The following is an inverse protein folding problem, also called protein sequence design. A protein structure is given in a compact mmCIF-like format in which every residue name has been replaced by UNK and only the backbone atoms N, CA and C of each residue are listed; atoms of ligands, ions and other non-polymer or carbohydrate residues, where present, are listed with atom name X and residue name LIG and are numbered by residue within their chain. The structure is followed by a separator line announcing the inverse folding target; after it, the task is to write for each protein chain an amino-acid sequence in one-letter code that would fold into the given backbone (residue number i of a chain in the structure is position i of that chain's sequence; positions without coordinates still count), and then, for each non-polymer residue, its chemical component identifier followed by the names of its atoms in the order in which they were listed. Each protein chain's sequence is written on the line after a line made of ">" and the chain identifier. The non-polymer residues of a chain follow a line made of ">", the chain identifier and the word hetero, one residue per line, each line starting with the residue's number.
data_IF_782001005747
#
_entry.id   IF_782001005747
#
_cell.length_a   1.000
_cell.length_b   1.000
_cell.length_c   1.000
_cell.angle_alpha   90.00
_cell.angle_beta   90.00
_cell.angle_gamma   90.00
#
_symmetry.space_group_name_H-M   'P 1'
#
loop_
_entity.id
_entity.type
_entity.pdbx_description
1 polymer ?
#
# COMPACT_ATOMS: atom_id res chain seq x y z
N UNK A 1 -13.64 -7.78 -21.67
CA UNK A 1 -14.16 -7.89 -20.58
C UNK A 1 -13.41 -7.62 -19.31
N UNK A 2 -13.73 -6.22 -18.71
CA UNK A 2 -12.50 -5.49 -17.59
C UNK A 2 -13.12 -6.88 -16.38
N UNK A 3 -11.09 -7.10 -15.86
CA UNK A 3 -11.22 -7.70 -15.01
C UNK A 3 -12.45 -7.65 -14.07
N UNK A 4 -12.39 -8.17 -12.78
CA UNK A 4 -13.39 -7.72 -11.88
C UNK A 4 -12.22 -6.65 -10.85
N UNK A 5 -12.84 -5.92 -9.74
CA UNK A 5 -12.13 -4.93 -9.03
C UNK A 5 -10.03 -5.60 -8.53
N UNK A 6 -9.95 -4.97 -8.47
CA UNK A 6 -8.46 -5.21 -7.94
C UNK A 6 -8.35 -4.33 -6.34
N UNK A 7 -7.95 -5.57 -5.54
CA UNK A 7 -8.03 -5.44 -4.16
C UNK A 7 -6.04 -4.47 -4.28
N UNK A 8 -6.37 -3.38 -3.86
CA UNK A 8 -4.88 -2.91 -3.19
C UNK A 8 -4.37 -2.71 -1.84
N UNK A 9 -3.45 -3.29 -1.38
CA UNK A 9 -2.97 -3.35 -0.04
C UNK A 9 -1.94 -2.12 0.28
N UNK A 10 -1.46 -1.43 1.33
CA UNK A 10 -0.85 -0.57 1.19
C UNK A 10 -0.41 -0.91 2.66
N UNK A 11 1.26 -1.23 2.74
CA UNK A 11 1.77 -1.62 3.86
C UNK A 11 2.80 -0.73 4.29
N UNK A 12 3.31 0.56 3.26
CA UNK A 12 4.28 1.46 3.85
C UNK A 12 5.36 1.61 2.53
N UNK A 13 6.71 1.65 3.47
CA UNK A 13 7.56 1.62 2.76
C UNK A 13 8.22 2.65 1.86
N UNK A 14 8.88 3.17 1.17
CA UNK A 14 9.39 4.47 0.78
C UNK A 14 8.55 5.40 -0.39
N UNK A 15 7.59 4.53 -0.77
CA UNK A 15 6.64 4.56 -1.47
C UNK A 15 5.69 5.59 -1.00
N UNK A 16 5.49 5.16 0.58
CA UNK A 16 4.15 5.96 1.45
C UNK A 16 4.92 7.18 2.07
N UNK A 17 6.58 7.44 2.28
CA UNK A 17 7.44 8.18 3.14
C UNK A 17 7.15 9.48 2.91
N UNK A 18 7.16 10.11 3.77
CA UNK A 18 6.99 11.90 3.06
C UNK A 18 8.19 12.16 3.78
N UNK A 19 8.97 13.52 2.76
CA UNK A 19 9.97 14.62 3.69
C UNK A 19 9.48 15.29 4.07
N UNK A 20 9.78 15.52 5.38
CA UNK A 20 9.64 16.55 6.34
C UNK A 20 10.45 17.38 5.97
N UNK A 21 10.62 18.70 5.10
CA UNK A 21 11.75 19.64 5.16
C UNK A 21 12.09 20.42 5.88
N UNK A 22 10.87 20.74 6.97
CA UNK A 22 11.41 21.80 8.46
C UNK A 22 12.19 20.87 9.17
N UNK A 23 11.74 19.48 9.51
CA UNK A 23 12.75 18.80 10.29
C UNK A 23 13.73 17.77 10.03
N UNK A 24 14.09 17.41 8.63
CA UNK A 24 14.52 17.11 7.91
C UNK A 24 14.35 15.44 7.94
N UNK A 25 13.34 15.17 8.06
CA UNK A 25 13.04 13.43 8.62
C UNK A 25 12.40 13.60 7.77
N UNK A 26 12.09 11.82 7.71
CA UNK A 26 11.39 11.19 6.88
C UNK A 26 10.17 10.27 7.55
N UNK A 27 8.76 10.71 7.15
CA UNK A 27 7.70 10.27 7.97
C UNK A 27 6.56 9.74 6.89
N UNK A 28 5.85 8.70 7.86
CA UNK A 28 4.79 8.16 7.61
C UNK A 28 3.28 9.15 7.39
N UNK A 29 2.39 9.73 6.75
CA UNK A 29 1.20 10.12 6.48
C UNK A 29 0.21 9.87 5.87
N UNK A 30 -0.07 9.81 5.01
CA UNK A 30 -0.85 9.32 4.22
C UNK A 30 -0.27 8.15 2.95
N UNK A 31 -0.92 7.52 2.72
CA UNK A 31 -0.67 7.23 1.23
C UNK A 31 -1.13 7.84 -0.26
N UNK A 32 0.22 7.98 -0.80
CA UNK A 32 -0.11 8.90 -2.34
C UNK A 32 -0.80 7.98 -3.00
N UNK A 33 -1.35 6.79 -2.98
CA UNK A 33 -1.74 5.72 -3.85
C UNK A 33 -3.17 6.74 -4.85
N UNK A 34 -4.17 6.73 -3.79
CA UNK A 34 -5.28 7.32 -4.87
C UNK A 34 -4.79 8.45 -5.60
N UNK A 35 -4.08 9.67 -5.45
CA UNK A 35 -3.07 10.48 -6.18
C UNK A 35 -2.40 10.14 -7.21
N UNK A 36 -1.99 9.53 -6.89
CA UNK A 36 -0.90 8.81 -8.28
C UNK A 36 -2.10 7.80 -9.09
N UNK A 37 -3.06 7.03 -9.03
CA UNK A 37 -3.80 6.85 -9.93
C UNK A 37 -4.74 7.94 -10.55
N UNK A 38 -4.75 9.05 -9.86
CA UNK A 38 -5.84 9.97 -10.43
C UNK A 38 -4.81 10.51 -11.89
N UNK A 39 -3.68 11.30 -11.22
CA UNK A 39 -2.44 11.12 -12.40
C UNK A 39 -2.35 10.43 -13.52
N UNK A 40 -2.49 9.20 -13.27
CA UNK A 40 -1.97 8.23 -13.77
C UNK A 40 -3.14 8.06 -14.97
N UNK A 41 -3.84 9.13 -14.54
CA UNK A 41 -5.71 8.85 -15.29
C UNK A 41 -6.01 7.03 -15.40
N UNK A 42 -5.48 6.91 -14.58
CA UNK A 42 -5.78 4.98 -14.00
C UNK A 42 -7.88 4.90 -14.32
N UNK A 43 -8.08 3.85 -15.26
CA UNK A 43 -9.89 3.36 -15.00
C UNK A 43 -10.06 2.84 -14.53
N UNK A 44 -8.89 1.61 -14.13
CA UNK A 44 -9.21 0.45 -13.39
C UNK A 44 -9.89 0.91 -12.27
N UNK A 45 -10.56 -0.33 -11.83
CA UNK A 45 -11.39 -0.10 -10.26
C UNK A 45 -10.81 -0.93 -9.87
N UNK A 46 -10.18 0.67 -8.82
CA UNK A 46 -9.11 -0.32 -7.73
C UNK A 46 -10.11 0.09 -6.12
N UNK A 47 -9.56 -1.19 -4.91
CA UNK A 47 -10.19 -0.82 -3.90
C UNK A 47 -9.11 -0.82 -3.08
N UNK A 48 -8.54 0.51 -2.58
CA UNK A 48 -8.19 0.44 -2.01
C UNK A 48 -7.98 0.33 -0.10
N UNK A 49 -7.06 -0.16 0.18
CA UNK A 49 -7.44 -0.44 2.06
C UNK A 49 -5.79 -0.27 2.16
N UNK A 50 -5.45 0.53 3.44
CA UNK A 50 -4.07 0.84 4.39
C UNK A 50 -4.43 -0.40 5.38
N UNK A 51 -3.03 -1.02 5.33
CA UNK A 51 -3.16 -2.26 6.59
C UNK A 51 -2.64 -1.46 7.68
N UNK A 52 -1.06 -1.04 7.05
CA UNK A 52 0.02 -0.52 8.04
C UNK A 52 0.95 0.62 7.43
N UNK A 53 1.63 1.04 7.75
CA UNK A 53 2.52 2.40 7.15
C UNK A 53 3.89 2.08 7.94
N UNK A 54 4.47 0.99 7.58
CA UNK A 54 6.10 0.72 8.35
C UNK A 54 7.29 1.01 7.20
N UNK A 55 8.46 1.06 7.65
CA UNK A 55 9.18 0.83 7.02
C UNK A 55 9.55 -1.20 6.68
N UNK A 56 10.13 -1.49 5.71
CA UNK A 56 10.10 -2.62 5.41
C UNK A 56 10.96 -3.56 6.57
N UNK A 57 11.96 -2.55 6.72
CA UNK A 57 13.26 -3.28 8.03
C UNK A 57 12.61 -4.02 8.75
N UNK A 58 11.45 -2.63 9.52
CA UNK A 58 10.72 -2.63 10.96
C UNK A 58 9.65 -3.89 11.12
N UNK A 59 9.21 -4.58 9.79
CA UNK A 59 8.00 -5.31 9.33
C UNK A 59 8.23 -6.25 10.33
N UNK A 60 7.31 -6.70 11.28
CA UNK A 60 7.50 -8.18 11.96
C UNK A 60 6.56 -9.13 11.11
N UNK A 61 7.09 -11.24 11.80
CA UNK A 61 6.26 -11.65 10.83
C UNK A 61 4.67 -11.75 12.09
N UNK A 62 4.23 -10.89 12.70
CA UNK A 62 2.60 -10.81 13.11
C UNK A 62 2.31 -10.08 11.95
N UNK A 63 2.93 -8.57 11.70
CA UNK A 63 2.11 -7.71 9.85
C UNK A 63 2.56 -8.75 8.60
N UNK A 64 3.10 -9.17 8.47
CA UNK A 64 2.82 -10.53 7.30
C UNK A 64 1.85 -11.48 7.36
N UNK A 65 1.84 -11.68 8.88
CA UNK A 65 0.67 -12.45 8.83
C UNK A 65 -0.70 -11.81 8.71
N UNK A 66 -0.72 -10.50 9.05
CA UNK A 66 -1.85 -9.67 8.80
C UNK A 66 -1.90 -9.53 7.58
N UNK A 67 -0.94 -9.31 6.76
CA UNK A 67 -1.17 -8.96 5.26
C UNK A 67 -1.60 -10.45 4.76
N UNK A 68 -1.42 -11.48 4.63
CA UNK A 68 -1.68 -12.75 4.34
C UNK A 68 -3.07 -13.00 4.89
N UNK A 69 -3.91 -12.33 5.86
CA UNK A 69 -4.83 -12.90 6.33
C UNK A 69 -5.90 -12.08 5.80
N UNK A 70 -5.55 -10.44 5.40
CA UNK A 70 -6.08 -9.81 4.34
C UNK A 70 -6.42 -9.94 3.01
N UNK A 71 -5.18 -10.76 2.65
CA UNK A 71 -5.19 -11.19 1.25
C UNK A 71 -6.21 -12.76 1.04
N UNK A 72 -5.86 -13.81 1.84
CA UNK A 72 -7.41 -14.52 2.18
C UNK A 72 -8.51 -14.18 2.10
N UNK A 73 -8.85 -13.15 2.81
CA UNK A 73 -10.05 -12.75 2.46
C UNK A 73 -10.78 -11.64 2.16
N UNK A 74 -10.20 -11.19 1.17
CA UNK A 74 -10.40 -10.00 0.22
C UNK A 74 -11.33 -11.10 -1.55
N UNK A 75 -12.35 -10.44 -1.54
CA UNK A 75 -13.16 -10.94 -2.38
C UNK A 75 -12.50 -10.55 -3.61
N UNK A 76 -11.84 -9.65 -3.80
CA UNK A 76 -11.40 -9.01 -5.18
C UNK A 76 -10.54 -10.59 -5.65
N UNK A 77 -10.67 -10.38 -7.17
CA UNK A 77 -10.16 -11.79 -8.22
C UNK A 77 -8.50 -11.32 -7.97
N UNK A 78 -8.40 -10.29 -7.43
CA UNK A 78 -6.43 -9.25 -8.16
C UNK A 78 -6.34 -8.92 -6.72
N UNK A 79 -5.56 -8.80 -6.03
CA UNK A 79 -4.71 -8.27 -5.15
C UNK A 79 -3.33 -8.01 -5.89
N UNK A 80 -3.19 -6.47 -5.56
CA UNK A 80 -1.53 -5.72 -5.51
C UNK A 80 -1.39 -5.41 -3.73
N UNK A 81 -0.09 -5.37 -3.80
CA UNK A 81 0.62 -4.60 -2.31
C UNK A 81 1.39 -3.58 -2.60
N UNK A 82 1.47 -2.81 -1.92
CA UNK A 82 2.78 -1.37 -1.86
C UNK A 82 3.64 -2.36 -0.92
N UNK A 83 4.84 -2.26 -0.80
CA UNK A 83 5.41 -2.86 -0.09
C UNK A 83 7.32 -2.13 -0.01
N UNK A 84 7.74 -1.53 1.49
CA UNK A 84 9.26 -1.19 0.87
C UNK A 84 10.30 -2.61 0.13
N UNK A 85 11.21 -1.75 -0.24
CA UNK A 85 12.34 -3.06 -1.24
C UNK A 85 12.91 -3.52 -0.35
N UNK A 86 13.27 -3.12 1.15
CA UNK A 86 14.28 -3.96 1.90
C UNK A 86 13.81 -5.31 2.11
N UNK A 87 12.85 -5.83 2.20
CA UNK A 87 12.47 -7.53 2.62
C UNK A 87 11.27 -7.89 1.73
#
# INVERSE_FOLDING_TARGET
>A
MRGGPIRLFVTGGTFDKEYDEIHGTLEFRDTHLPEMLALARSRLDVRVRMLMMVDSLDMTDADRDLIASNCREAPEPNIVITHGTDT
#
